data_IF_163019565136
#
_entry.id   IF_163019565136
#
_cell.length_a   1.000
_cell.length_b   1.000
_cell.length_c   1.000
_cell.angle_alpha   90.00
_cell.angle_beta   90.00
_cell.angle_gamma   90.00
#
_symmetry.space_group_name_H-M   'P 1'
#
loop_
_entity.id
_entity.type
_entity.pdbx_description
1 polymer ?
#
# COMPACT_ATOMS: atom_id res chain seq x y z
N UNK A 1 -27.47 -0.30 -2.03
CA UNK A 1 -26.45 -1.76 -1.46
C UNK A 1 -26.38 -2.21 -0.29
N UNK A 2 -26.72 -3.44 0.05
CA UNK A 2 -26.03 -4.01 1.64
C UNK A 2 -24.83 -3.52 1.02
N UNK A 3 -24.00 -3.68 2.24
CA UNK A 3 -22.52 -3.14 2.87
C UNK A 3 -21.68 -4.12 2.49
N UNK A 4 -22.16 -5.76 2.54
CA UNK A 4 -21.62 -7.11 1.91
C UNK A 4 -21.22 -7.06 0.40
N UNK A 5 -21.92 -6.55 -0.22
CA UNK A 5 -21.91 -6.33 -1.46
C UNK A 5 -20.84 -5.95 -2.67
N UNK A 6 -19.89 -4.80 -1.45
CA UNK A 6 -19.26 -3.95 -2.30
C UNK A 6 -17.64 -4.44 -1.89
N UNK A 7 -17.13 -3.78 -3.20
CA UNK A 7 -16.08 -4.48 -3.13
C UNK A 7 -14.42 -4.61 -2.40
N UNK A 8 -13.90 -5.31 -1.81
CA UNK A 8 -12.77 -4.74 -1.09
C UNK A 8 -12.10 -4.37 -1.22
N UNK A 9 -10.88 -3.09 -0.69
CA UNK A 9 -10.07 -2.79 -1.08
C UNK A 9 -9.48 -2.39 -0.14
N UNK A 10 -7.93 -2.34 0.06
CA UNK A 10 -7.19 -2.52 1.01
C UNK A 10 -6.33 -1.22 0.24
N UNK A 11 -5.36 -0.50 1.31
CA UNK A 11 -4.04 0.60 1.12
C UNK A 11 -3.01 0.00 1.99
N UNK A 12 -1.71 -0.39 1.34
CA UNK A 12 -1.25 -0.94 2.67
C UNK A 12 0.49 0.01 2.40
N UNK A 13 1.39 0.30 3.18
CA UNK A 13 2.41 1.19 3.21
C UNK A 13 3.47 0.61 3.71
N UNK A 14 4.52 0.18 3.36
CA UNK A 14 5.45 -0.48 3.35
C UNK A 14 6.74 0.25 3.66
N UNK A 15 7.46 0.25 3.48
CA UNK A 15 8.82 1.13 3.93
C UNK A 15 8.76 2.05 2.67
N UNK A 16 7.87 3.48 3.08
CA UNK A 16 7.56 4.86 2.14
C UNK A 16 7.51 5.93 2.91
N UNK A 17 7.51 7.25 2.49
CA UNK A 17 7.69 8.25 2.51
C UNK A 17 5.97 8.92 3.10
N UNK A 18 5.20 7.91 2.53
CA UNK A 18 3.49 8.16 2.30
C UNK A 18 3.15 9.30 1.42
N UNK A 19 4.24 9.98 0.57
CA UNK A 19 3.73 11.32 -0.38
C UNK A 19 2.91 10.64 -1.70
N UNK A 20 2.80 9.20 -1.74
CA UNK A 20 2.03 8.57 -3.51
C UNK A 20 0.45 8.24 -2.97
N UNK A 21 0.38 8.16 -1.45
CA UNK A 21 -0.57 7.80 -1.00
C UNK A 21 -1.21 9.41 -0.71
N UNK A 22 -0.73 10.20 0.28
CA UNK A 22 -1.37 11.73 0.08
C UNK A 22 -1.45 12.40 -0.76
N UNK A 23 -0.86 12.26 -1.95
CA UNK A 23 -1.25 12.98 -2.88
C UNK A 23 -2.54 12.24 -3.86
N UNK A 24 -2.99 11.07 -3.34
CA UNK A 24 -3.83 10.12 -3.99
C UNK A 24 -4.94 10.67 -3.08
N UNK A 25 -4.64 10.84 -1.94
CA UNK A 25 -6.07 10.94 -0.99
C UNK A 25 -6.33 12.46 -1.07
N UNK A 26 -5.88 13.35 -1.61
CA UNK A 26 -5.52 15.14 -2.91
C UNK A 26 -6.23 14.76 -3.76
N UNK A 27 -6.60 14.13 -4.03
CA UNK A 27 -7.60 14.07 -5.73
C UNK A 27 -9.07 13.79 -4.70
N UNK A 28 -9.87 14.92 -5.41
CA UNK A 28 -11.60 15.05 -5.31
C UNK A 28 -12.25 13.34 -5.57
N UNK A 29 -11.64 13.00 -7.06
CA UNK A 29 -12.02 11.74 -7.53
C UNK A 29 -11.88 10.69 -7.05
N UNK A 30 -10.87 10.69 -5.72
CA UNK A 30 -10.70 9.34 -4.71
C UNK A 30 -11.70 9.07 -4.17
N UNK A 31 -12.29 10.45 -3.53
CA UNK A 31 -13.38 10.50 -3.00
C UNK A 31 -14.29 9.62 -3.45
N UNK A 32 -14.82 9.68 -4.67
CA UNK A 32 -15.71 9.30 -5.40
C UNK A 32 -15.06 7.24 -5.53
N UNK A 33 -14.12 7.30 -5.28
CA UNK A 33 -13.96 5.79 -5.44
C UNK A 33 -14.35 5.27 -4.11
N UNK A 34 -13.73 5.96 -3.16
CA UNK A 34 -13.68 5.08 -1.65
C UNK A 34 -15.85 5.18 -1.63
N UNK A 35 -15.89 5.70 -2.25
CA UNK A 35 -17.66 5.71 -2.05
C UNK A 35 -18.57 5.20 -2.19
N UNK A 36 -17.37 4.09 -3.53
CA UNK A 36 -18.31 2.72 -4.05
C UNK A 36 -17.58 1.82 -3.91
N UNK A 37 -16.51 1.64 -2.70
CA UNK A 37 -15.52 0.45 -2.31
C UNK A 37 -15.57 0.34 -0.88
N UNK A 38 -15.65 -0.95 -0.37
CA UNK A 38 -15.27 -1.07 1.27
C UNK A 38 -13.74 -1.24 1.07
N UNK A 39 -13.47 0.15 1.66
CA UNK A 39 -11.99 0.07 2.69
C UNK A 39 -11.67 0.00 3.79
N UNK A 40 -11.36 -1.51 3.63
CA UNK A 40 -10.50 -2.45 4.48
C UNK A 40 -9.53 -2.33 5.86
N UNK A 41 -8.70 -1.50 5.05
CA UNK A 41 -7.20 -1.48 5.66
C UNK A 41 -6.60 -0.02 5.05
N UNK A 42 -6.17 0.88 5.82
CA UNK A 42 -5.42 2.07 5.29
C UNK A 42 -5.11 2.73 6.88
N UNK A 43 -3.56 2.35 6.87
CA UNK A 43 -3.28 3.09 8.35
C UNK A 43 -3.15 4.80 8.20
N UNK A 44 -3.31 5.27 7.11
CA UNK A 44 -2.87 6.98 7.15
C UNK A 44 -4.43 7.23 7.32
N UNK A 45 -5.52 6.60 6.94
CA UNK A 45 -7.03 7.20 7.62
C UNK A 45 -7.54 6.14 9.01
N UNK A 46 -6.57 5.42 9.94
CA UNK A 46 -6.79 4.88 10.35
C UNK A 46 -7.98 3.77 10.40
N UNK A 47 -8.15 3.16 9.38
CA UNK A 47 -8.66 1.91 9.24
C UNK A 47 -8.17 0.95 9.42
N UNK A 48 -8.86 -0.26 9.63
CA UNK A 48 -8.81 -1.80 10.03
C UNK A 48 -9.93 -2.70 10.79
N UNK A 49 -10.34 -2.97 9.28
CA UNK A 49 -11.17 -3.86 9.43
C UNK A 49 -10.44 -5.63 9.10
N UNK A 50 -11.09 -6.69 9.67
CA UNK A 50 -11.11 -7.94 9.45
C UNK A 50 -11.51 -8.18 7.80
N UNK A 51 -10.68 -8.50 7.40
CA UNK A 51 -10.77 -9.05 5.97
C UNK A 51 -10.22 -10.86 5.21
N UNK A 52 -11.02 -11.39 4.80
CA UNK A 52 -10.08 -12.37 4.52
C UNK A 52 -9.92 -12.99 2.90
N UNK A 53 -10.33 -11.48 1.68
CA UNK A 53 -10.38 -11.55 0.79
C UNK A 53 -10.13 -10.18 0.50
N UNK A 54 -8.80 -9.51 -1.01
CA UNK A 54 -9.54 -8.15 -1.36
C UNK A 54 -9.55 -8.26 -2.56
N UNK A 55 -10.27 -7.55 -3.31
CA UNK A 55 -10.47 -7.48 -4.56
C UNK A 55 -9.58 -6.50 -4.89
N UNK A 56 -9.28 -5.70 -4.49
CA UNK A 56 -8.31 -4.48 -5.26
C UNK A 56 -7.08 -4.76 -3.71
N UNK A 57 -6.02 -4.42 -3.75
CA UNK A 57 -4.99 -4.23 -2.85
C UNK A 57 -4.12 -3.02 -3.50
N UNK A 58 -3.67 -1.95 -2.75
CA UNK A 58 -2.46 -1.18 -3.66
C UNK A 58 -1.54 -0.89 -2.50
N UNK A 59 -0.63 -0.90 -2.59
CA UNK A 59 0.84 -1.19 -2.12
C UNK A 59 1.59 -0.09 -2.33
N UNK A 60 1.91 0.78 -1.47
CA UNK A 60 3.58 1.98 -1.90
C UNK A 60 4.10 1.55 -0.85
N UNK A 61 5.66 1.96 -1.25
CA UNK A 61 6.84 1.80 -0.39
C UNK A 61 7.82 0.40 -1.14
N UNK A 62 8.50 0.42 -0.60
CA UNK A 62 9.68 -0.70 -0.92
C UNK A 62 10.04 -1.61 0.52
N UNK A 63 10.21 -2.93 -0.61
CA UNK A 63 10.25 -3.94 0.77
C UNK A 63 11.59 -4.04 1.13
N UNK A 64 11.82 -3.47 2.65
CA UNK A 64 13.35 -2.97 3.28
C UNK A 64 13.20 -4.37 4.29
N UNK A 65 12.59 -5.13 4.10
CA UNK A 65 12.69 -5.92 5.73
C UNK A 65 11.95 -7.41 5.38
N UNK A 66 12.48 -8.68 6.12
CA UNK A 66 12.07 -9.78 5.53
C UNK A 66 10.24 -9.95 6.39
N UNK A 67 10.06 -8.67 7.10
CA UNK A 67 8.61 -8.70 7.43
C UNK A 67 7.75 -8.23 6.99
N UNK A 68 8.00 -6.83 5.82
CA UNK A 68 7.33 -6.38 5.01
C UNK A 68 7.15 -7.08 3.77
N UNK A 69 8.24 -8.27 3.55
CA UNK A 69 8.18 -9.37 2.59
C UNK A 69 7.25 -10.26 2.96
N UNK A 70 6.90 -11.00 4.24
CA UNK A 70 6.25 -11.48 4.04
C UNK A 70 4.59 -10.95 4.59
N UNK A 71 4.64 -10.45 4.89
CA UNK A 71 3.57 -8.91 4.46
C UNK A 71 2.86 -8.52 3.58
N UNK A 72 3.62 -8.37 2.12
CA UNK A 72 3.43 -8.35 1.00
C UNK A 72 2.62 -9.70 0.28
N UNK A 73 3.63 -10.90 0.24
CA UNK A 73 2.91 -11.89 0.21
C UNK A 73 1.91 -12.31 0.79
N UNK A 74 1.10 -12.01 2.07
CA UNK A 74 -0.08 -12.24 2.33
C UNK A 74 -1.08 -11.17 2.12
N UNK A 75 -0.44 -10.30 1.65
CA UNK A 75 -1.69 -9.46 0.82
C UNK A 75 -2.04 -10.08 -0.49
N UNK A 76 -0.51 -10.35 -0.86
CA UNK A 76 -0.41 -11.14 -2.61
C UNK A 76 -1.71 -12.03 -2.57
N UNK A 77 -1.53 -12.93 -1.64
CA UNK A 77 -2.57 -13.81 -1.58
C UNK A 77 -3.92 -13.77 -1.49
N UNK A 78 -4.46 -12.86 -0.63
CA UNK A 78 -5.50 -12.15 -0.89
C UNK A 78 -6.04 -11.77 -1.43
N UNK A 79 -5.66 -11.06 -2.31
CA UNK A 79 -6.10 -9.90 -3.08
C UNK A 79 -6.29 -10.91 -4.70
N UNK A 80 -7.42 -9.86 -5.66
CA UNK A 80 -7.37 -10.56 -7.03
C UNK A 80 -6.34 -9.75 -7.61
N UNK A 81 -6.41 -8.45 -7.72
CA UNK A 81 -5.75 -7.80 -8.13
C UNK A 81 -4.50 -6.76 -6.94
N UNK A 82 -3.45 -6.63 -7.33
CA UNK A 82 -2.33 -6.44 -6.76
C UNK A 82 -1.89 -4.74 -7.19
N UNK A 83 -1.46 -3.45 -6.45
CA UNK A 83 -1.55 -2.41 -7.51
C UNK A 83 -0.27 -1.66 -6.90
N UNK A 84 1.30 -2.10 -7.96
CA UNK A 84 2.19 -1.20 -7.29
C UNK A 84 2.19 0.47 -7.17
N UNK A 85 2.09 1.00 -6.29
CA UNK A 85 1.66 2.48 -6.19
C UNK A 85 2.80 3.52 -5.93
N UNK A 86 3.48 4.23 -6.69
CA UNK A 86 4.22 5.13 -6.84
C UNK A 86 5.61 4.85 -7.06
N UNK A 87 6.97 5.41 -7.13
CA UNK A 87 7.99 4.52 -7.47
C UNK A 87 8.77 3.72 -6.78
N UNK A 88 8.37 4.11 -5.27
CA UNK A 88 9.44 3.04 -4.21
C UNK A 88 8.50 1.76 -4.37
N UNK A 89 7.27 1.25 -4.73
CA UNK A 89 6.82 -0.06 -4.87
C UNK A 89 6.97 -0.07 -6.31
N UNK A 90 6.95 0.33 -6.97
CA UNK A 90 7.79 -0.13 -8.87
C UNK A 90 9.19 -0.44 -8.76
N UNK A 91 10.57 0.25 -8.22
CA UNK A 91 11.61 0.28 -8.40
C UNK A 91 12.45 0.23 -7.31
N UNK A 92 11.84 0.67 -6.01
CA UNK A 92 12.74 0.78 -4.94
C UNK A 92 13.33 2.48 -4.25
N UNK A 93 13.53 3.14 -5.44
CA UNK A 93 13.30 4.43 -5.00
C UNK A 93 15.20 5.07 -4.83
N UNK A 94 14.79 5.70 -3.52
CA UNK A 94 15.54 6.58 -2.68
C UNK A 94 15.65 5.07 -1.47
N UNK A 95 14.91 4.00 -1.59
CA UNK A 95 15.34 2.92 -0.48
C UNK A 95 15.96 2.41 -1.20
N UNK A 96 16.35 2.12 -2.40
CA UNK A 96 17.84 0.98 -3.03
C UNK A 96 18.82 1.31 -2.72
N UNK A 97 19.40 2.70 -1.96
CA UNK A 97 20.26 2.86 -1.59
C UNK A 97 20.58 2.43 -0.22
N UNK A 98 20.20 1.52 0.45
CA UNK A 98 20.56 0.81 1.26
C UNK A 98 21.50 -0.53 0.76
N UNK A 99 21.39 -0.97 -1.04
CA UNK A 99 21.86 -2.09 -1.45
C UNK A 99 22.87 -1.38 -1.88
N UNK A 100 23.74 -0.10 -1.97
CA UNK A 100 24.81 0.35 -2.36
C UNK A 100 25.57 0.49 -0.79
N UNK A 101 26.85 -0.55 -1.19
CA UNK A 101 28.00 -0.58 0.09
C UNK A 101 28.53 0.60 0.74
N UNK A 102 27.48 1.27 1.54
CA UNK A 102 27.85 3.00 1.93
C UNK A 102 28.37 2.82 3.03
N UNK A 103 29.99 2.21 2.91
CA UNK A 103 30.55 2.14 4.30
C UNK A 103 31.50 3.51 4.65
N UNK A 104 31.50 4.55 3.63
CA UNK A 104 31.89 5.98 3.82
C UNK A 104 30.86 7.08 3.86
N UNK A 105 29.62 7.52 4.46
CA UNK A 105 29.50 7.96 4.68
C UNK A 105 29.69 8.98 6.11
N UNK A 106 30.74 8.98 6.33
CA UNK A 106 30.50 9.89 7.87
C UNK A 106 29.54 10.98 7.81
N UNK A 107 28.42 10.78 8.40
CA UNK A 107 27.26 11.95 9.37
C UNK A 107 27.82 12.35 10.48
#
# INVERSE_FOLDING_TARGET
MSRDSRLKMGIFSLSSCEGCLVQLLNMEELLEVLNNVDLVDCRLLGVKKNYEKLNIAIVEGAVMSDEEERELKEIRERADILIALGDCACNGSKFLVKDFNINEIKL
#
